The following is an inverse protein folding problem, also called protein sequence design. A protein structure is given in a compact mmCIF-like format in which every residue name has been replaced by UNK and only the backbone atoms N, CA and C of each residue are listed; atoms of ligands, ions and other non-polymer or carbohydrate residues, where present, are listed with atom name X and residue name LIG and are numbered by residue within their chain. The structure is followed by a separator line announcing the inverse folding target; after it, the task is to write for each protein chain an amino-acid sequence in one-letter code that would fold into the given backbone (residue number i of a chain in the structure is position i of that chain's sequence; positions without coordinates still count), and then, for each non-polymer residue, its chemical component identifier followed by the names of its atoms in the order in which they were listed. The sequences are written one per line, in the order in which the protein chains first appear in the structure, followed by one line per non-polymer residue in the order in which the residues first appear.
data_IF_573338785864
#
_entry.id   IF_573338785864
#
_cell.length_a   1.000
_cell.length_b   1.000
_cell.length_c   1.000
_cell.angle_alpha   90.00
_cell.angle_beta   90.00
_cell.angle_gamma   90.00
#
_symmetry.space_group_name_H-M   'P 1'
#
loop_
_entity.id
_entity.type
_entity.pdbx_description
1 polymer ?
#
# COMPACT_ATOMS: atom_id res chain seq x y z
N UNK A 1 28.04 -1.01 0.01
CA UNK A 1 26.52 -0.62 -0.46
C UNK A 1 25.74 -1.32 -0.57
N UNK A 2 24.46 -1.21 -0.32
CA UNK A 2 23.31 -2.52 0.00
C UNK A 2 22.74 -2.27 -1.68
N UNK A 3 22.32 -3.83 -2.53
CA UNK A 3 22.15 -4.16 -3.69
C UNK A 3 20.65 -3.81 -3.95
N UNK A 4 19.90 -3.38 -4.54
CA UNK A 4 18.37 -3.23 -4.15
C UNK A 4 17.68 -3.75 -5.70
N UNK A 5 16.99 -4.68 -6.17
CA UNK A 5 16.60 -4.96 -7.23
C UNK A 5 14.98 -4.44 -7.40
N UNK A 6 14.45 -3.28 -8.42
CA UNK A 6 12.92 -3.08 -8.36
C UNK A 6 11.99 -4.16 -9.28
N UNK A 7 11.13 -4.59 -8.88
CA UNK A 7 10.03 -5.32 -9.83
C UNK A 7 8.79 -4.38 -9.54
N UNK A 8 8.21 -4.12 -10.74
CA UNK A 8 7.01 -3.06 -10.34
C UNK A 8 6.90 -2.25 -11.50
N UNK A 9 5.48 -2.00 -12.00
CA UNK A 9 5.22 -1.04 -12.99
C UNK A 9 4.98 0.43 -12.38
N UNK A 10 5.12 0.91 -11.32
CA UNK A 10 5.25 2.35 -11.29
C UNK A 10 6.93 2.71 -10.52
N UNK A 11 7.69 1.60 -10.53
CA UNK A 11 9.50 2.18 -10.12
C UNK A 11 10.29 2.78 -11.22
N UNK A 12 9.61 1.75 -12.49
CA UNK A 12 11.16 2.72 -13.48
C UNK A 12 10.97 4.15 -13.45
N UNK A 13 9.27 4.81 -12.86
CA UNK A 13 9.14 6.42 -13.38
C UNK A 13 9.46 6.84 -11.88
N UNK A 14 9.24 6.36 -10.64
CA UNK A 14 9.60 6.83 -9.73
C UNK A 14 10.38 7.03 -9.44
N UNK A 15 11.99 6.10 -9.60
CA UNK A 15 13.01 6.20 -9.88
C UNK A 15 13.80 7.40 -11.01
N UNK A 16 13.13 7.50 -11.54
CA UNK A 16 13.38 8.57 -13.04
C UNK A 16 12.99 10.24 -12.47
N UNK A 17 11.58 10.24 -11.70
CA UNK A 17 10.98 11.11 -10.97
C UNK A 17 12.21 11.40 -10.10
N UNK A 18 12.53 10.86 -8.87
CA UNK A 18 12.65 11.12 -7.73
C UNK A 18 14.66 10.32 -7.64
N UNK A 19 15.52 10.15 -8.08
CA UNK A 19 16.83 9.07 -8.10
C UNK A 19 17.28 9.37 -7.01
N UNK A 20 17.37 10.40 -5.86
CA UNK A 20 17.65 10.51 -5.17
C UNK A 20 16.80 9.59 -3.48
N UNK A 21 15.68 9.49 -4.11
CA UNK A 21 14.84 8.89 -2.89
C UNK A 21 15.44 7.79 -2.52
N UNK A 22 16.15 6.97 -3.45
CA UNK A 22 17.04 5.28 -2.28
C UNK A 22 17.90 5.78 -1.38
N UNK A 23 18.55 6.83 -1.34
CA UNK A 23 19.80 7.27 -0.65
C UNK A 23 21.12 6.42 -1.20
N UNK A 24 21.60 5.66 -0.31
CA UNK A 24 22.83 5.22 -0.54
C UNK A 24 22.30 3.66 -0.82
N UNK A 25 20.90 3.75 -1.21
CA UNK A 25 20.57 2.07 -1.80
C UNK A 25 21.06 2.11 -3.27
N UNK A 26 22.15 1.15 -3.43
CA UNK A 26 22.70 1.06 -4.92
C UNK A 26 21.14 0.21 -5.74
N UNK A 27 20.56 0.59 -6.81
CA UNK A 27 19.75 0.07 -7.26
C UNK A 27 20.54 -0.50 -8.50
N UNK A 28 20.92 -1.71 -8.27
CA UNK A 28 21.11 -2.58 -9.32
C UNK A 28 20.51 -2.89 -10.48
N UNK A 29 19.05 -3.05 -10.85
CA UNK A 29 17.82 -3.34 -11.62
C UNK A 29 16.86 -2.43 -11.27
N UNK A 30 16.06 -2.10 -12.20
CA UNK A 30 14.53 -1.70 -11.95
C UNK A 30 14.03 -2.07 -13.51
N UNK A 31 12.49 -2.49 -13.32
CA UNK A 31 11.92 -3.18 -14.39
C UNK A 31 10.48 -3.50 -14.14
N UNK A 32 9.90 -3.71 -15.31
CA UNK A 32 8.16 -4.39 -15.45
C UNK A 32 8.37 -5.65 -15.79
N UNK A 33 9.26 -6.23 -16.24
CA UNK A 33 8.97 -7.73 -17.10
C UNK A 33 9.70 -8.91 -15.71
N UNK A 34 8.94 -9.52 -15.39
CA UNK A 34 9.34 -11.01 -14.89
C UNK A 34 10.07 -11.55 -15.60
N UNK A 35 9.75 -11.55 -17.03
CA UNK A 35 10.97 -12.60 -17.41
C UNK A 35 12.43 -11.89 -17.76
N UNK A 36 12.42 -10.69 -18.14
CA UNK A 36 13.72 -9.86 -17.79
C UNK A 36 14.43 -10.31 -16.61
N UNK A 37 13.53 -10.09 -15.57
CA UNK A 37 13.96 -10.40 -13.91
C UNK A 37 14.77 -11.49 -13.95
N UNK A 38 14.29 -12.74 -13.89
CA UNK A 38 14.86 -13.90 -14.02
C UNK A 38 15.95 -14.21 -15.20
N UNK A 39 16.37 -13.68 -15.91
CA UNK A 39 16.84 -13.32 -17.24
C UNK A 39 18.43 -12.32 -16.61
N UNK A 40 18.44 -11.74 -16.09
CA UNK A 40 19.34 -10.54 -15.97
C UNK A 40 19.62 -9.86 -14.18
N UNK A 41 18.85 -10.34 -13.37
CA UNK A 41 18.86 -10.09 -12.14
C UNK A 41 19.88 -11.25 -11.05
N UNK A 42 19.66 -12.43 -11.25
CA UNK A 42 20.50 -13.50 -10.69
C UNK A 42 21.84 -13.04 -10.55
N UNK A 43 22.40 -12.46 -12.01
CA UNK A 43 23.68 -11.96 -12.52
C UNK A 43 24.24 -10.93 -11.41
N UNK A 44 23.39 -9.71 -10.87
CA UNK A 44 23.67 -8.78 -9.94
C UNK A 44 23.35 -9.49 -8.72
N UNK A 45 23.19 -10.24 -8.30
CA UNK A 45 22.96 -10.84 -7.03
C UNK A 45 22.23 -9.78 -5.96
N UNK A 46 21.33 -9.13 -5.71
CA UNK A 46 20.52 -8.36 -5.13
C UNK A 46 20.53 -8.69 -3.40
N UNK A 47 20.45 -7.88 -2.27
CA UNK A 47 20.67 -8.34 -1.30
C UNK A 47 18.73 -8.05 -0.99
N UNK A 48 18.28 -7.22 -1.66
CA UNK A 48 16.67 -6.85 -1.49
C UNK A 48 16.04 -6.70 -2.79
N UNK A 49 14.76 -7.60 -3.06
CA UNK A 49 14.04 -7.19 -3.80
C UNK A 49 12.85 -6.34 -3.00
N UNK A 50 12.26 -5.42 -4.41
CA UNK A 50 11.30 -5.07 -3.96
C UNK A 50 10.22 -5.06 -4.92
N UNK A 51 8.92 -5.72 -5.11
CA UNK A 51 8.19 -6.19 -5.65
C UNK A 51 7.10 -5.65 -5.34
N UNK A 52 6.62 -4.87 -6.79
CA UNK A 52 5.31 -4.45 -6.62
C UNK A 52 3.99 -5.35 -7.10
N UNK A 53 2.74 -5.40 -7.09
CA UNK A 53 1.67 -6.36 -7.54
C UNK A 53 0.78 -5.47 -7.54
N UNK A 54 -0.37 -5.39 -8.56
CA UNK A 54 -1.68 -5.22 -8.25
C UNK A 54 -2.44 -5.70 -6.97
N UNK A 55 -2.36 -7.03 -7.87
CA UNK A 55 -3.02 -7.73 -7.18
C UNK A 55 -2.48 -9.17 -6.95
N UNK A 56 -2.42 -9.49 -5.69
CA UNK A 56 -1.81 -10.78 -5.06
C UNK A 56 -2.58 -11.91 -5.55
N UNK A 57 -3.60 -11.99 -6.07
CA UNK A 57 -4.48 -13.13 -6.16
C UNK A 57 -4.21 -13.59 -7.56
N UNK A 58 -3.23 -12.70 -8.23
CA UNK A 58 -2.93 -13.15 -9.44
C UNK A 58 -1.50 -13.73 -9.57
N UNK A 59 -0.37 -13.48 -8.67
CA UNK A 59 0.72 -14.14 -8.27
C UNK A 59 0.68 -15.41 -8.12
N UNK A 60 1.28 -16.41 -8.79
CA UNK A 60 1.85 -17.95 -8.45
C UNK A 60 2.54 -17.70 -7.02
N UNK A 61 2.19 -18.69 -6.70
CA UNK A 61 2.37 -18.82 -4.93
C UNK A 61 4.00 -19.29 -5.26
N UNK A 62 4.59 -20.14 -5.84
CA UNK A 62 6.31 -19.92 -6.15
C UNK A 62 6.75 -18.68 -7.01
N UNK A 63 6.17 -18.14 -7.34
CA UNK A 63 6.90 -16.93 -7.89
C UNK A 63 8.11 -16.24 -6.78
N UNK A 64 7.46 -16.04 -5.98
CA UNK A 64 8.39 -15.19 -5.21
C UNK A 64 9.57 -16.23 -4.47
N UNK A 65 9.24 -17.33 -3.84
CA UNK A 65 10.31 -17.85 -3.62
C UNK A 65 11.47 -18.50 -4.84
N UNK A 66 10.98 -18.45 -5.97
CA UNK A 66 11.38 -18.45 -7.01
C UNK A 66 12.66 -17.28 -7.76
N UNK A 67 11.88 -16.17 -7.11
CA UNK A 67 12.77 -15.05 -7.07
C UNK A 67 13.29 -15.09 -6.41
N UNK A 68 13.54 -15.18 -4.94
CA UNK A 68 14.74 -15.33 -3.85
C UNK A 68 15.90 -16.15 -4.10
N UNK A 69 15.42 -17.45 -4.59
CA UNK A 69 16.31 -18.61 -4.71
C UNK A 69 17.00 -18.12 -5.62
N UNK A 70 17.04 -17.75 -7.33
CA UNK A 70 17.65 -17.29 -8.23
C UNK A 70 18.25 -16.53 -7.78
N UNK A 71 18.18 -15.54 -7.19
CA UNK A 71 18.67 -14.46 -6.96
C UNK A 71 20.00 -14.29 -5.78
N UNK A 72 19.20 -14.94 -4.61
CA UNK A 72 20.28 -15.06 -3.29
C UNK A 72 19.67 -13.61 -2.58
N UNK A 73 19.06 -13.02 -2.81
CA UNK A 73 18.39 -12.23 -1.97
C UNK A 73 17.70 -12.70 -0.39
N UNK A 74 18.03 -11.85 0.46
CA UNK A 74 18.03 -11.79 1.86
C UNK A 74 16.58 -11.83 2.32
N UNK A 75 15.89 -10.76 1.60
CA UNK A 75 14.77 -9.85 1.74
C UNK A 75 14.32 -9.81 0.73
N UNK A 76 12.77 -10.28 0.55
CA UNK A 76 11.59 -9.26 -0.51
C UNK A 76 10.76 -8.88 0.43
N UNK A 77 10.75 -7.06 -0.45
CA UNK A 77 9.61 -6.64 0.48
C UNK A 77 8.69 -6.24 -0.79
N UNK A 78 7.30 -7.02 -0.75
CA UNK A 78 5.99 -7.26 -1.03
C UNK A 78 5.32 -5.74 -1.18
N UNK A 79 5.29 -4.91 -2.26
CA UNK A 79 4.10 -4.13 -2.33
C UNK A 79 2.71 -4.19 -2.88
N UNK A 80 1.49 -3.99 -2.36
CA UNK A 80 0.26 -4.72 -3.19
C UNK A 80 -0.45 -3.59 -2.64
N UNK A 81 -1.57 -3.89 -4.23
CA UNK A 81 -3.08 -2.96 -3.77
C UNK A 81 -3.92 -3.60 -3.49
N UNK A 82 -4.04 -4.73 -4.03
CA UNK A 82 -5.29 -6.26 -3.87
C UNK A 82 -4.94 -7.03 -3.14
N UNK A 83 -5.25 -7.47 -1.43
CA UNK A 83 -4.80 -8.03 -0.59
C UNK A 83 -4.67 -9.62 -1.18
N UNK A 84 -4.42 -10.89 -0.97
CA UNK A 84 -5.21 -12.33 -1.13
C UNK A 84 -4.28 -12.95 0.41
N UNK A 85 -5.74 -13.06 0.93
CA UNK A 85 -5.33 -13.62 2.52
C UNK A 85 -4.06 -15.47 2.22
N UNK A 86 -4.76 -15.99 1.35
CA UNK A 86 -4.08 -17.41 1.52
C UNK A 86 -2.97 -17.17 0.82
N UNK A 87 -2.21 -16.27 0.09
CA UNK A 87 -0.59 -15.96 -0.70
C UNK A 87 -0.10 -15.30 0.53
N UNK A 88 -0.92 -14.83 0.97
CA UNK A 88 -0.01 -13.70 2.24
C UNK A 88 0.67 -14.75 3.37
N UNK A 89 -0.39 -15.50 3.51
CA UNK A 89 -0.32 -17.08 5.15
C UNK A 89 1.02 -17.57 4.29
N UNK A 90 0.81 -18.05 3.10
CA UNK A 90 1.59 -19.26 2.49
C UNK A 90 3.02 -18.25 2.33
N UNK A 91 2.98 -17.57 2.40
CA UNK A 91 4.48 -16.66 2.52
C UNK A 91 4.96 -16.05 3.43
N UNK A 92 4.38 -16.03 4.50
CA UNK A 92 4.67 -15.49 5.77
C UNK A 92 5.93 -16.04 6.21
N UNK A 93 7.45 -15.37 6.13
CA UNK A 93 8.36 -15.82 6.35
C UNK A 93 8.90 -14.47 7.03
N UNK A 94 10.66 -14.79 7.93
CA UNK A 94 11.39 -13.71 7.88
C UNK A 94 11.88 -12.80 6.78
N UNK A 95 11.94 -13.21 5.72
CA UNK A 95 13.10 -13.10 4.57
C UNK A 95 11.37 -12.36 3.48
N UNK A 96 10.40 -12.51 3.98
CA UNK A 96 9.46 -11.41 3.12
C UNK A 96 8.69 -10.94 4.17
N UNK A 97 8.41 -9.13 3.56
CA UNK A 97 7.52 -8.46 4.52
C UNK A 97 6.64 -8.30 3.43
N UNK A 98 5.48 -7.88 4.14
CA UNK A 98 4.31 -7.42 3.30
C UNK A 98 3.67 -5.82 3.40
N UNK A 99 3.60 -4.60 2.51
CA UNK A 99 3.22 -3.33 2.73
C UNK A 99 2.36 -3.40 1.89
N UNK A 100 1.67 -2.38 2.28
CA UNK A 100 0.14 -2.08 1.10
C UNK A 100 0.52 -0.28 0.29
N UNK A 101 0.32 -0.85 -1.03
CA UNK A 101 0.94 -0.02 -2.27
C UNK A 101 -0.20 0.83 -2.50
N UNK A 102 0.09 2.11 -3.39
CA UNK A 102 1.65 1.96 -3.91
C UNK A 102 2.45 2.39 -2.84
N UNK A 103 3.70 2.02 -2.58
CA UNK A 103 4.48 2.86 -1.79
C UNK A 103 5.69 3.66 -2.59
N UNK A 104 6.05 5.19 -2.32
CA UNK A 104 7.03 6.04 -2.39
C UNK A 104 8.14 5.68 -2.00
N UNK A 105 9.28 5.88 -3.13
CA UNK A 105 10.75 5.40 -2.53
C UNK A 105 11.16 6.12 -1.32
N UNK A 106 11.09 6.58 -1.01
CA UNK A 106 11.68 7.57 0.15
C UNK A 106 10.79 6.97 1.93
N UNK A 107 9.44 5.91 1.54
CA UNK A 107 9.10 4.87 2.86
C UNK A 107 9.50 3.46 1.94
N UNK A 108 10.10 2.84 1.00
CA UNK A 108 10.58 1.84 0.41
C UNK A 108 11.99 1.88 0.76
N UNK A 109 12.62 2.95 1.01
CA UNK A 109 14.00 3.22 1.64
C UNK A 109 14.13 2.93 3.15
N UNK A 110 13.27 3.69 4.43
CA UNK A 110 12.78 3.44 5.29
C UNK A 110 13.00 1.91 5.86
N UNK A 111 11.59 1.34 5.09
CA UNK A 111 11.80 -0.28 5.40
C UNK A 111 12.84 -0.87 4.99
N UNK A 112 13.13 -1.15 3.75
CA UNK A 112 14.19 -1.77 3.71
C UNK A 112 15.92 -1.65 4.22
N UNK A 113 15.82 -0.56 5.36
CA UNK A 113 16.79 -0.09 6.52
C UNK A 113 16.26 -0.68 7.74
N UNK A 114 15.00 -0.34 7.47
CA UNK A 114 14.47 -1.48 9.14
C UNK A 114 13.93 -3.07 9.05
N UNK A 115 14.02 -3.60 7.86
CA UNK A 115 13.44 -4.59 7.93
C UNK A 115 15.48 -5.36 8.74
N UNK A 116 15.96 -4.96 7.87
CA UNK A 116 17.43 -5.64 8.50
C UNK A 116 17.53 -5.33 9.96
N UNK A 117 17.27 -4.17 10.52
CA UNK A 117 17.71 -3.88 11.89
C UNK A 117 16.53 -5.07 12.55
N UNK A 118 15.65 -5.06 12.17
CA UNK A 118 14.38 -5.80 13.09
C UNK A 118 14.32 -7.45 12.90
N UNK A 119 15.49 -7.85 11.50
CA UNK A 119 16.53 -8.98 11.70
C UNK A 119 17.02 -9.48 12.94
N UNK A 120 17.73 -8.38 13.09
CA UNK A 120 18.86 -8.79 14.41
C UNK A 120 18.07 -8.12 15.60
N UNK A 121 16.84 -7.81 15.65
CA UNK A 121 16.31 -6.98 16.94
C UNK A 121 14.54 -6.94 17.19
N UNK A 122 14.08 -8.32 17.51
CA UNK A 122 12.57 -8.39 17.18
C UNK A 122 12.38 -7.58 18.94
N UNK A 123 11.26 -6.55 18.50
CA UNK A 123 10.30 -6.28 19.13
C UNK A 123 10.19 -4.73 19.99
N UNK A 124 9.01 -3.99 19.49
CA UNK A 124 8.71 -3.32 19.99
C UNK A 124 7.31 -2.35 19.38
N UNK A 125 6.08 -2.48 19.56
CA UNK A 125 4.51 -1.40 19.24
C UNK A 125 4.79 -0.40 19.12
N UNK A 126 4.11 0.46 18.19
CA UNK A 126 3.98 2.28 18.55
C UNK A 126 2.80 2.87 18.51
N UNK A 127 2.50 3.15 19.02
CA UNK A 127 0.80 3.81 20.00
C UNK A 127 0.35 5.09 19.06
N UNK A 128 -0.58 4.99 18.42
CA UNK A 128 -1.38 6.50 17.68
C UNK A 128 -2.10 7.47 18.44
N UNK A 129 -1.66 8.48 18.14
CA UNK A 129 -2.68 9.40 19.35
C UNK A 129 -4.05 10.11 18.24
N UNK A 130 -5.07 10.61 19.13
CA UNK A 130 -6.22 11.11 18.34
C UNK A 130 -6.45 12.64 17.72
N UNK A 131 -7.08 12.35 16.33
CA UNK A 131 -6.61 13.61 15.40
C UNK A 131 -8.27 14.15 15.89
N UNK A 132 -8.56 15.51 15.35
CA UNK A 132 -9.77 16.59 15.74
C UNK A 132 -10.23 16.83 14.36
N UNK A 133 -11.90 16.86 14.77
CA UNK A 133 -12.57 16.98 12.70
C UNK A 133 -12.87 18.37 13.27
N UNK A 134 -12.62 18.30 11.43
CA UNK A 134 -12.52 20.08 10.87
C UNK A 134 -14.53 20.14 10.36
N UNK A 135 -15.44 21.11 10.45
CA UNK A 135 -16.42 21.52 10.28
C UNK A 135 -16.53 21.74 8.73
N UNK A 136 -17.87 21.12 8.22
CA UNK A 136 -17.53 21.55 6.45
C UNK A 136 -18.46 20.88 5.44
N UNK A 137 -18.36 19.58 6.04
CA UNK A 137 -19.26 18.66 4.55
C UNK A 137 -20.38 17.76 5.00
N UNK A 138 -20.70 16.81 4.62
CA UNK A 138 -22.01 16.37 4.74
C UNK A 138 -21.79 14.63 5.83
N UNK A 139 -21.86 14.95 6.83
CA UNK A 139 -21.49 13.97 7.79
C UNK A 139 -20.98 12.65 7.18
N UNK A 140 -19.51 11.64 7.68
CA UNK A 140 -19.75 10.51 6.51
C UNK A 140 -20.71 9.23 7.22
N UNK A 141 -21.05 8.91 6.41
CA UNK A 141 -22.03 7.47 6.68
C UNK A 141 -21.30 6.47 7.35
N UNK A 142 -20.48 6.10 7.58
CA UNK A 142 -19.42 5.36 8.44
C UNK A 142 -18.25 5.52 9.26
N UNK A 143 -18.23 5.66 10.15
CA UNK A 143 -17.47 6.17 11.65
C UNK A 143 -16.29 5.19 11.36
N UNK A 144 -14.71 5.67 11.83
CA UNK A 144 -13.82 5.37 11.76
C UNK A 144 -13.99 3.48 12.40
N UNK A 145 -14.54 3.53 13.05
CA UNK A 145 -14.67 2.37 14.14
C UNK A 145 -15.76 1.33 13.17
N UNK A 146 -16.35 1.94 12.57
CA UNK A 146 -17.13 1.23 11.55
C UNK A 146 -16.32 0.64 10.40
N UNK A 147 -15.76 1.18 9.80
CA UNK A 147 -14.84 1.12 8.61
C UNK A 147 -13.42 -0.13 9.01
N UNK A 148 -13.28 0.32 10.57
CA UNK A 148 -11.96 -0.94 11.20
C UNK A 148 -12.64 -2.20 11.18
N UNK A 149 -13.77 -2.43 11.84
CA UNK A 149 -14.93 -3.29 11.81
C UNK A 149 -15.14 -4.06 10.48
N UNK A 150 -15.33 -3.05 9.51
CA UNK A 150 -15.51 -4.22 8.15
C UNK A 150 -14.47 -3.89 7.14
N UNK A 151 -12.96 -3.68 7.51
CA UNK A 151 -11.66 -3.95 7.45
C UNK A 151 -11.56 -5.68 7.94
N UNK A 152 -11.78 -6.03 9.16
CA UNK A 152 -11.58 -6.90 9.48
C UNK A 152 -12.68 -8.45 9.22
N UNK A 153 -13.79 -7.95 8.62
CA UNK A 153 -14.76 -9.20 8.76
C UNK A 153 -14.25 -9.41 7.36
N UNK A 154 -13.93 -10.94 7.53
CA UNK A 154 -13.39 -12.40 6.75
C UNK A 154 -15.13 -12.56 5.89
N UNK A 155 -15.35 -12.08 4.88
CA UNK A 155 -16.49 -12.75 4.28
C UNK A 155 -16.56 -14.32 4.38
N UNK A 156 -18.04 -15.16 4.39
CA UNK A 156 -17.87 -16.68 4.68
C UNK A 156 -17.52 -17.07 2.96
N UNK A 157 -17.65 -16.40 1.30
CA UNK A 157 -17.90 -16.76 0.62
C UNK A 157 -16.17 -16.17 -0.48
N UNK A 158 -15.40 -15.97 0.32
CA UNK A 158 -14.06 -15.44 0.22
C UNK A 158 -13.60 -14.01 -0.51
N UNK A 159 -14.81 -13.23 -0.78
CA UNK A 159 -15.01 -12.32 -1.32
C UNK A 159 -14.65 -10.99 -0.36
N UNK A 160 -13.36 -10.41 -1.19
CA UNK A 160 -12.43 -9.10 -0.02
C UNK A 160 -13.12 -7.63 -0.69
N UNK A 161 -13.96 -7.78 -1.10
CA UNK A 161 -14.95 -6.26 -1.77
C UNK A 161 -15.27 -5.65 -0.55
N UNK A 162 -16.00 -5.84 0.27
CA UNK A 162 -16.28 -5.34 1.62
C UNK A 162 -15.22 -4.42 2.46
N UNK A 163 -14.19 -5.33 2.80
CA UNK A 163 -13.04 -4.79 3.29
C UNK A 163 -12.32 -4.11 2.36
N UNK A 164 -12.53 -3.96 0.91
CA UNK A 164 -11.56 -3.16 -0.39
C UNK A 164 -12.07 -2.11 -0.21
N UNK A 165 -13.58 -2.04 0.06
CA UNK A 165 -14.20 -0.54 -0.52
C UNK A 165 -13.98 0.34 0.60
N UNK A 166 -14.03 -0.04 2.07
CA UNK A 166 -13.88 0.38 3.35
C UNK A 166 -12.90 1.23 3.73
N UNK A 167 -11.53 0.33 2.82
CA UNK A 167 -10.63 0.94 2.93
C UNK A 167 -10.50 2.52 1.80
N UNK A 168 -11.02 1.82 0.84
CA UNK A 168 -11.00 3.24 0.06
C UNK A 168 -11.80 4.44 0.89
N UNK A 169 -12.90 3.94 1.15
CA UNK A 169 -14.10 5.38 1.93
C UNK A 169 -13.10 5.49 3.25
N UNK A 170 -12.07 4.89 4.03
CA UNK A 170 -11.46 5.46 5.07
C UNK A 170 -10.05 6.49 4.38
N UNK A 171 -9.42 6.13 2.99
CA UNK A 171 -8.19 6.91 2.59
C UNK A 171 -8.93 7.91 2.42
N UNK A 172 -9.78 8.21 1.54
CA UNK A 172 -10.97 9.09 1.32
C UNK A 172 -11.23 10.57 2.25
N UNK A 173 -11.46 9.66 3.47
CA UNK A 173 -11.77 10.48 4.25
C UNK A 173 -10.50 11.08 5.17
N UNK A 174 -9.60 10.22 5.20
CA UNK A 174 -7.93 10.69 5.60
C UNK A 174 -7.34 12.21 4.73
N UNK A 175 -7.61 11.93 3.44
CA UNK A 175 -7.01 12.74 3.02
C UNK A 175 -7.88 14.25 2.83
N UNK A 176 -9.27 14.13 3.10
CA UNK A 176 -10.30 14.79 3.24
C UNK A 176 -9.97 15.85 4.85
N UNK A 177 -9.53 15.13 6.11
CA UNK A 177 -8.88 15.86 6.72
C UNK A 177 -7.60 16.07 7.01
N UNK A 178 -6.87 15.50 6.08
CA UNK A 178 -5.74 16.17 5.94
C UNK A 178 -5.53 17.26 4.78
N UNK A 179 -6.22 17.80 4.24
CA UNK A 179 -6.72 18.49 3.24
C UNK A 179 -7.23 20.20 3.78
N UNK A 180 -7.95 19.98 5.31
CA UNK A 180 -8.83 20.59 6.03
C UNK A 180 -7.48 21.50 6.56
N UNK A 181 -6.23 20.77 7.45
CA UNK A 181 -5.22 21.24 7.73
C UNK A 181 -4.56 21.91 6.82
N UNK A 182 -4.73 22.25 5.31
CA UNK A 182 -3.81 22.95 4.64
C UNK A 182 -3.80 24.76 4.95
N UNK A 183 -2.56 25.27 4.79
CA UNK A 183 -2.56 26.33 5.01
C UNK A 183 -3.11 27.22 3.10
N UNK A 184 -3.64 28.50 3.30
CA UNK A 184 -4.48 28.51 1.76
C UNK A 184 -3.42 30.25 2.06
N UNK A 185 -2.87 30.84 0.90
CA UNK A 185 -2.55 31.42 1.02
C UNK A 185 -2.69 32.78 0.28
N UNK A 186 -3.60 32.49 -0.85
CA UNK A 186 -4.56 33.14 -2.24
C UNK A 186 -5.67 32.71 -2.49
N UNK A 187 -6.37 33.10 -2.77
CA UNK A 187 -7.63 33.04 -3.49
C UNK A 187 -7.93 32.21 -4.48
N UNK A 188 -6.44 31.59 -5.65
CA UNK A 188 -6.66 30.53 -6.33
C UNK A 188 -6.43 29.28 -5.55
N UNK A 189 -5.86 28.84 -4.48
CA UNK A 189 -5.63 27.69 -4.11
C UNK A 189 -6.69 27.80 -3.72
N UNK A 190 -7.48 28.80 -2.85
CA UNK A 190 -8.40 28.33 -1.88
C UNK A 190 -9.47 28.19 -2.88
N UNK A 191 -9.77 28.36 -4.64
CA UNK A 191 -10.51 27.63 -5.56
C UNK A 191 -10.21 26.24 -5.62
N UNK A 192 -9.08 26.31 -5.70
CA UNK A 192 -8.50 24.75 -5.83
C UNK A 192 -9.34 23.61 -4.66
N UNK A 193 -8.92 24.21 -3.42
CA UNK A 193 -9.06 23.65 -2.39
C UNK A 193 -10.89 23.27 -2.44
N UNK A 194 -11.66 24.13 -2.65
CA UNK A 194 -13.32 23.69 -2.72
C UNK A 194 -13.43 22.94 -3.92
N UNK A 195 -12.81 23.10 -5.00
CA UNK A 195 -13.21 22.17 -6.02
C UNK A 195 -12.64 20.65 -5.33
N UNK A 196 -11.58 19.95 -4.95
CA UNK A 196 -10.94 19.12 -4.41
C UNK A 196 -12.04 18.44 -3.59
N UNK A 197 -11.98 19.39 -2.48
CA UNK A 197 -13.22 19.21 -1.31
C UNK A 197 -14.74 19.03 -2.04
N UNK A 198 -15.27 19.46 -3.11
CA UNK A 198 -16.13 19.35 -3.83
C UNK A 198 -16.08 17.74 -4.39
N UNK A 199 -15.03 17.33 -5.07
CA UNK A 199 -14.57 16.34 -5.77
C UNK A 199 -14.55 14.98 -4.73
N UNK A 200 -13.99 15.38 -3.75
CA UNK A 200 -13.71 14.38 -2.44
C UNK A 200 -14.96 13.73 -2.04
N UNK A 201 -16.03 14.60 -2.15
CA UNK A 201 -17.05 14.47 -1.53
C UNK A 201 -18.27 13.55 -2.31
N UNK A 202 -18.04 14.19 -3.41
CA UNK A 202 -19.24 12.93 -4.41
C UNK A 202 -18.36 11.38 -4.41
N UNK A 203 -16.88 11.43 -4.45
CA UNK A 203 -16.35 10.09 -4.67
C UNK A 203 -16.61 9.31 -3.47
N UNK A 204 -16.55 10.36 -2.16
CA UNK A 204 -17.11 9.50 -1.14
C UNK A 204 -18.35 9.03 -0.67
N UNK A 205 -19.34 9.68 -1.19
CA UNK A 205 -20.91 9.03 -1.51
C UNK A 205 -21.02 8.04 -2.50
N UNK A 206 -19.89 8.21 -3.86
CA UNK A 206 -20.68 6.99 -4.47
C UNK A 206 -19.97 5.48 -3.82
N UNK A 207 -18.96 5.78 -3.33
CA UNK A 207 -18.24 4.46 -2.67
C UNK A 207 -18.58 4.08 -1.23
N UNK A 208 -19.45 5.03 -0.62
CA UNK A 208 -20.52 4.72 0.65
C UNK A 208 -21.23 3.93 0.16
N UNK A 209 -22.40 4.59 -0.92
CA UNK A 209 -23.10 3.55 -1.14
C UNK A 209 -22.99 2.09 -1.97
N UNK A 210 -22.12 2.30 -2.68
CA UNK A 210 -21.62 1.18 -2.88
C UNK A 210 -21.24 -0.23 -2.11
N UNK A 211 -20.91 0.44 -0.57
CA UNK A 211 -20.78 -0.11 0.66
C UNK A 211 -21.83 -0.73 1.33
N UNK A 212 -23.00 -0.04 1.21
CA UNK A 212 -24.30 -0.27 1.73
C UNK A 212 -25.00 -1.68 0.95
N UNK A 213 -24.68 -1.80 -0.28
CA UNK A 213 -25.30 -2.33 -1.53
C UNK A 213 -24.62 -3.48 -1.18
N UNK A 214 -23.36 -3.69 -0.53
CA UNK A 214 -22.45 -5.05 -0.07
C UNK A 214 -23.09 -5.37 1.08
N UNK A 215 -23.26 -4.56 2.00
CA UNK A 215 -23.66 -4.66 3.48
C UNK A 215 -24.92 -5.78 3.30
N UNK A 216 -26.48 -4.70 2.55
CA UNK A 216 -26.81 -5.16 2.56
C UNK A 216 -27.05 -6.87 1.51
N UNK A 217 -26.60 -6.51 0.48
CA UNK A 217 -25.89 -8.55 -0.02
C UNK A 217 -25.12 -9.87 1.08
N UNK A 218 -24.28 -9.35 1.26
CA UNK A 218 -24.08 -10.04 2.16
C UNK A 218 -24.67 -10.30 3.95
N UNK A 219 -25.96 -9.85 3.80
CA UNK A 219 -26.78 -10.00 5.41
C UNK A 219 -25.75 -8.99 6.52
N UNK A 220 -25.00 -8.32 6.13
CA UNK A 220 -23.91 -7.81 7.30
C UNK A 220 -24.42 -6.89 8.09
N UNK A 221 -24.39 -6.84 9.05
CA UNK A 221 -24.93 -5.60 10.36
C UNK A 221 -23.79 -4.62 11.03
N UNK A 222 -23.42 -3.83 11.49
CA UNK A 222 -22.63 -3.02 11.80
C UNK A 222 -22.54 -2.18 13.03
#
# INVERSE_FOLDING_TARGET
MMKLALLGDSYPTQVRVNPRALGELEVVWVGQSRESFFREVPRLRPQVLALDFMDLGQVPTELIPGMLESTGARHALISYRLPHSPLIDALRSPRVSFLRGPVPLSLLRLRVNRSLDDLERAGRPVRQAPMSQAPGARAPRFSPEQLGRLMELSTQEGCECAPQLARLVGGLRGFWEYTAGCEQHDEKEQRLHELLDRQMTRAREALEEGLVALLEHGNLRL
#
